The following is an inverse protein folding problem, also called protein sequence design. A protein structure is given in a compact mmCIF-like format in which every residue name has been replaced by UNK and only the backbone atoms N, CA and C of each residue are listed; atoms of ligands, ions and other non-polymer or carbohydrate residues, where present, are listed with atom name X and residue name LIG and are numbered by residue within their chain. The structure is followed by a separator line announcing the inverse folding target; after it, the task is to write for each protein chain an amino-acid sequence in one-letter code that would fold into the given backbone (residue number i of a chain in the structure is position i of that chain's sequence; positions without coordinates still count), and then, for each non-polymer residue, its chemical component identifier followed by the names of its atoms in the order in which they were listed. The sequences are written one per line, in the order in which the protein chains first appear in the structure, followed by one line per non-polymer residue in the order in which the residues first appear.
data_IF_758196663869
#
_entry.id   IF_758196663869
#
_cell.length_a   1.000
_cell.length_b   1.000
_cell.length_c   1.000
_cell.angle_alpha   90.00
_cell.angle_beta   90.00
_cell.angle_gamma   90.00
#
_symmetry.space_group_name_H-M   'P 1'
#
loop_
_entity.id
_entity.type
_entity.pdbx_description
1 polymer ?
#
# COMPACT_ATOMS: atom_id res chain seq x y z
N UNK A 1 18.15 -90.14 35.57
CA UNK A 1 18.36 -88.96 37.00
C UNK A 1 18.77 -87.73 36.27
N UNK A 2 17.33 -87.39 35.71
CA UNK A 2 17.61 -85.20 35.63
C UNK A 2 17.27 -84.56 36.58
N UNK A 3 18.68 -83.98 36.76
CA UNK A 3 18.49 -82.75 37.88
C UNK A 3 18.18 -81.73 36.88
N UNK A 4 17.33 -81.19 37.50
CA UNK A 4 16.40 -80.08 37.46
C UNK A 4 17.04 -78.72 38.26
N UNK A 5 18.03 -77.93 37.23
CA UNK A 5 18.12 -76.52 37.78
C UNK A 5 17.10 -75.57 37.88
N UNK A 6 17.01 -75.08 38.94
CA UNK A 6 16.01 -74.09 38.91
C UNK A 6 17.01 -72.87 39.36
N UNK A 7 16.67 -71.92 38.23
CA UNK A 7 16.99 -70.61 38.08
C UNK A 7 15.99 -69.86 38.97
N UNK A 8 16.62 -69.46 40.12
CA UNK A 8 15.84 -68.27 40.71
C UNK A 8 16.20 -66.79 40.64
N UNK A 9 15.49 -66.63 39.78
CA UNK A 9 15.74 -65.17 39.38
C UNK A 9 15.05 -64.19 40.39
N UNK A 10 16.00 -64.41 41.47
CA UNK A 10 15.82 -62.62 42.45
C UNK A 10 16.08 -61.29 41.84
N UNK A 11 15.39 -61.08 41.14
CA UNK A 11 15.37 -59.31 41.02
C UNK A 11 15.06 -58.93 41.66
N UNK A 12 15.37 -58.89 42.87
CA UNK A 12 14.66 -58.04 44.29
C UNK A 12 15.92 -56.98 44.20
N UNK A 13 15.98 -55.63 43.94
CA UNK A 13 16.99 -54.88 43.98
C UNK A 13 16.85 -54.66 45.67
N UNK A 14 17.99 -54.84 46.09
CA UNK A 14 18.24 -54.79 47.77
C UNK A 14 18.58 -53.23 47.67
N UNK A 15 17.72 -52.66 48.54
CA UNK A 15 17.24 -51.41 48.68
C UNK A 15 18.99 -50.89 49.96
N UNK A 16 18.89 -52.35 51.20
CA UNK A 16 19.86 -51.96 51.55
C UNK A 16 21.15 -51.99 51.11
N UNK A 17 21.71 -52.85 49.88
CA UNK A 17 22.95 -52.70 49.41
C UNK A 17 23.04 -50.92 48.31
N UNK A 18 21.79 -50.39 48.10
CA UNK A 18 22.15 -49.45 47.00
C UNK A 18 22.42 -48.64 48.48
N UNK A 19 21.72 -48.44 49.37
CA UNK A 19 22.07 -47.17 50.09
C UNK A 19 23.54 -47.87 50.87
N UNK A 20 23.94 -48.61 51.23
CA UNK A 20 25.27 -48.81 51.60
C UNK A 20 26.19 -48.47 50.31
N UNK A 21 25.85 -47.98 48.96
CA UNK A 21 27.10 -48.11 47.97
C UNK A 21 26.64 -46.43 47.68
N UNK A 22 25.06 -46.00 48.02
CA UNK A 22 25.37 -44.02 47.84
C UNK A 22 26.61 -43.84 49.22
N UNK A 23 26.23 -44.52 50.24
CA UNK A 23 27.08 -44.01 51.65
C UNK A 23 28.08 -44.15 51.69
N UNK A 24 28.64 -44.86 50.31
CA UNK A 24 30.43 -44.94 50.54
C UNK A 24 31.09 -44.15 49.28
N UNK A 25 30.11 -44.19 48.30
CA UNK A 25 30.15 -43.19 47.54
C UNK A 25 29.75 -41.34 47.50
N UNK A 26 29.25 -40.98 48.66
CA UNK A 26 28.78 -39.85 49.46
C UNK A 26 29.57 -39.03 48.46
N UNK A 27 30.72 -38.64 48.78
CA UNK A 27 31.87 -37.51 48.75
C UNK A 27 32.21 -37.62 47.20
N UNK A 28 31.82 -38.59 46.35
CA UNK A 28 31.71 -38.23 44.68
C UNK A 28 30.60 -37.56 44.34
N UNK A 29 29.61 -38.11 44.91
CA UNK A 29 28.42 -37.60 44.86
C UNK A 29 28.18 -35.92 44.70
N UNK A 30 28.53 -35.81 45.99
CA UNK A 30 28.63 -34.06 46.44
C UNK A 30 29.60 -33.27 45.49
N UNK A 31 30.74 -33.79 45.59
CA UNK A 31 31.66 -33.37 44.34
C UNK A 31 31.19 -33.03 42.86
N UNK A 32 30.09 -34.06 42.22
CA UNK A 32 29.61 -33.98 41.27
C UNK A 32 28.80 -32.88 41.25
N UNK A 33 27.38 -33.30 42.14
CA UNK A 33 26.68 -31.87 42.30
C UNK A 33 27.78 -30.68 42.58
N UNK A 34 28.48 -30.12 43.58
CA UNK A 34 28.94 -28.96 43.70
C UNK A 34 30.12 -28.51 42.07
N UNK A 35 30.56 -29.70 41.46
CA UNK A 35 31.47 -29.12 40.27
C UNK A 35 29.93 -28.35 38.74
N UNK A 36 28.90 -29.56 38.91
CA UNK A 36 28.03 -29.44 37.89
C UNK A 36 27.43 -27.75 38.48
N UNK A 37 27.21 -27.57 39.61
CA UNK A 37 26.34 -26.35 40.42
C UNK A 37 27.58 -25.10 39.71
N UNK A 38 28.88 -24.82 39.89
CA UNK A 38 29.51 -23.91 39.82
C UNK A 38 29.82 -23.96 38.00
N UNK A 39 29.07 -25.31 37.15
CA UNK A 39 29.03 -25.11 35.65
C UNK A 39 28.12 -23.91 35.20
N UNK A 40 26.82 -24.45 36.00
CA UNK A 40 26.02 -23.66 36.15
C UNK A 40 25.77 -22.55 36.11
N UNK A 41 26.16 -21.54 37.27
CA UNK A 41 26.31 -20.78 37.95
C UNK A 41 27.47 -19.89 37.04
N UNK A 42 28.51 -20.55 36.48
CA UNK A 42 29.85 -19.96 35.47
C UNK A 42 28.39 -19.63 34.20
N UNK A 43 28.10 -20.71 33.93
CA UNK A 43 27.49 -20.68 32.25
C UNK A 43 26.51 -19.58 32.01
N UNK A 44 25.57 -19.50 33.35
CA UNK A 44 24.57 -18.24 33.42
C UNK A 44 25.20 -16.91 33.66
N UNK A 45 26.45 -16.50 34.77
CA UNK A 45 27.37 -15.18 34.12
C UNK A 45 28.16 -14.85 32.72
N UNK A 46 28.38 -16.25 32.15
CA UNK A 46 28.79 -16.46 31.28
C UNK A 46 28.09 -15.60 29.50
N UNK A 47 27.06 -16.02 29.79
CA UNK A 47 25.91 -16.06 29.42
C UNK A 47 25.73 -14.06 29.02
N UNK A 48 26.37 -13.76 27.61
CA UNK A 48 25.51 -12.34 27.01
C UNK A 48 24.18 -12.54 27.81
N UNK A 49 24.04 -11.25 28.34
CA UNK A 49 22.41 -10.81 28.77
C UNK A 49 22.58 -10.43 27.53
N UNK A 50 21.37 -10.97 27.10
CA UNK A 50 20.31 -10.56 26.36
C UNK A 50 19.68 -8.82 26.00
N UNK A 51 20.02 -8.01 25.50
CA UNK A 51 20.00 -6.41 26.04
C UNK A 51 18.18 -6.50 25.93
N UNK A 52 17.57 -5.82 26.73
CA UNK A 52 16.44 -5.58 27.08
C UNK A 52 15.51 -5.41 25.75
N UNK A 53 15.26 -6.50 25.25
CA UNK A 53 14.27 -5.36 24.11
C UNK A 53 12.67 -5.16 24.47
N UNK A 54 12.05 -3.96 24.02
CA UNK A 54 10.88 -2.89 23.97
C UNK A 54 10.12 -3.36 23.09
N UNK A 55 8.85 -4.01 23.34
CA UNK A 55 8.06 -4.73 22.25
C UNK A 55 6.91 -2.90 22.42
N UNK A 56 7.18 -2.10 21.57
CA UNK A 56 6.40 -0.44 21.09
C UNK A 56 5.43 -1.06 20.28
N UNK A 57 4.06 -0.32 20.37
CA UNK A 57 3.53 -0.35 19.43
C UNK A 57 2.31 1.07 19.35
N UNK A 58 2.10 1.29 18.23
CA UNK A 58 1.80 2.96 17.38
C UNK A 58 0.28 2.30 16.83
N UNK A 59 -0.58 3.02 17.32
CA UNK A 59 -1.87 2.59 16.56
C UNK A 59 -2.27 4.17 15.74
N UNK A 60 -2.67 3.43 14.33
CA UNK A 60 -2.72 4.72 13.54
C UNK A 60 -4.22 4.52 12.29
N UNK A 61 -4.98 5.80 12.93
CA UNK A 61 -5.98 5.91 12.51
C UNK A 61 -6.00 6.67 11.42
N UNK A 62 -7.24 6.58 10.14
CA UNK A 62 -7.76 7.68 9.42
C UNK A 62 -8.28 8.88 10.02
N UNK A 63 -7.50 9.95 9.30
CA UNK A 63 -7.90 10.98 8.98
C UNK A 63 -9.72 11.50 10.07
N UNK A 64 -9.48 12.33 10.52
CA UNK A 64 -10.98 12.64 11.24
C UNK A 64 -12.02 12.93 9.78
N UNK A 65 -13.56 12.90 9.69
CA UNK A 65 -14.34 13.59 8.95
C UNK A 65 -14.27 14.81 8.52
N UNK A 66 -14.23 16.27 9.75
CA UNK A 66 -13.41 17.24 9.46
C UNK A 66 -12.95 17.92 8.15
N UNK A 67 -11.79 16.58 8.50
CA UNK A 67 -10.47 17.44 8.00
C UNK A 67 -10.07 16.52 6.80
N UNK A 68 -10.92 15.83 6.16
CA UNK A 68 -11.08 15.08 5.18
C UNK A 68 -12.18 15.94 3.92
N UNK A 69 -13.13 16.79 4.49
CA UNK A 69 -13.51 17.49 3.84
C UNK A 69 -13.44 18.85 2.58
N UNK A 70 -12.39 18.75 3.50
CA UNK A 70 -11.43 20.13 1.97
C UNK A 70 -10.99 18.94 0.91
N UNK A 71 -11.27 17.85 0.89
CA UNK A 71 -10.64 17.35 -0.21
C UNK A 71 -11.95 16.26 -1.48
N UNK A 72 -13.02 16.31 -0.53
CA UNK A 72 -14.34 15.95 -0.92
C UNK A 72 -14.84 16.97 -2.29
N UNK A 73 -14.54 17.95 -2.06
CA UNK A 73 -14.62 19.37 -3.53
C UNK A 73 -13.87 18.69 -4.42
N UNK A 74 -12.71 18.54 -4.40
CA UNK A 74 -11.79 17.69 -5.57
C UNK A 74 -12.60 16.95 -6.37
N UNK A 75 -13.03 15.61 -5.43
CA UNK A 75 -13.61 14.74 -5.59
C UNK A 75 -14.90 14.81 -6.33
N UNK A 76 -15.70 15.63 -5.68
CA UNK A 76 -16.83 16.01 -6.97
C UNK A 76 -16.68 16.97 -8.12
N UNK A 77 -15.55 17.47 -8.09
CA UNK A 77 -15.11 18.20 -9.09
C UNK A 77 -14.87 17.28 -10.32
N UNK A 78 -13.79 16.30 -9.75
CA UNK A 78 -13.34 15.28 -10.42
C UNK A 78 -14.64 14.20 -11.12
N UNK A 79 -15.37 13.91 -10.10
CA UNK A 79 -16.55 13.12 -10.42
C UNK A 79 -17.49 13.37 -11.52
N UNK A 80 -18.17 14.84 -11.71
CA UNK A 80 -19.28 15.63 -12.54
C UNK A 80 -19.00 15.14 -14.16
N UNK A 81 -18.57 14.75 -14.62
CA UNK A 81 -18.43 14.26 -15.79
C UNK A 81 -18.29 12.83 -16.00
N UNK A 82 -19.24 12.25 -16.45
CA UNK A 82 -20.48 11.52 -17.59
C UNK A 82 -18.82 9.87 -18.07
N UNK A 83 -18.52 9.87 -17.24
CA UNK A 83 -17.94 8.50 -17.83
C UNK A 83 -17.70 7.25 -16.40
N UNK A 84 -18.69 6.46 -16.88
CA UNK A 84 -18.34 5.03 -16.14
C UNK A 84 -17.46 4.65 -15.45
N UNK A 85 -16.19 5.01 -15.77
CA UNK A 85 -14.81 4.58 -15.14
C UNK A 85 -15.05 5.19 -14.03
N UNK A 86 -15.07 5.13 -12.80
CA UNK A 86 -14.09 5.71 -11.99
C UNK A 86 -12.88 5.41 -11.73
N UNK A 87 -12.13 6.73 -11.69
CA UNK A 87 -10.77 7.06 -11.99
C UNK A 87 -10.02 5.97 -10.75
N UNK A 88 -8.96 5.40 -11.14
CA UNK A 88 -8.39 4.82 -10.38
C UNK A 88 -7.89 5.70 -8.83
N UNK A 89 -7.37 6.88 -9.51
CA UNK A 89 -7.06 7.50 -8.68
C UNK A 89 -7.84 8.22 -7.63
N UNK A 90 -9.24 8.49 -8.24
CA UNK A 90 -10.52 8.62 -7.18
C UNK A 90 -10.67 8.05 -5.86
N UNK A 91 -10.57 6.41 -5.80
CA UNK A 91 -10.50 5.65 -5.34
C UNK A 91 -9.52 6.08 -4.44
N UNK A 92 -8.22 6.00 -4.71
CA UNK A 92 -7.13 5.69 -3.82
C UNK A 92 -7.51 7.32 -2.36
N UNK A 93 -8.00 8.39 -3.21
CA UNK A 93 -8.71 9.43 -2.22
C UNK A 93 -9.40 9.31 -1.17
N UNK A 94 -10.21 8.35 -1.06
CA UNK A 94 -11.09 7.53 0.36
C UNK A 94 -10.41 7.71 1.41
N UNK A 95 -10.46 7.90 2.39
CA UNK A 95 -9.87 7.92 3.87
C UNK A 95 -9.15 6.37 4.22
N UNK A 96 -10.16 5.64 3.88
CA UNK A 96 -9.31 4.02 3.89
C UNK A 96 -8.14 3.95 3.09
N UNK A 97 -8.56 4.17 1.82
CA UNK A 97 -7.43 3.81 0.45
C UNK A 97 -6.25 4.77 0.45
N UNK A 98 -6.46 6.42 1.40
CA UNK A 98 -5.50 6.94 1.40
C UNK A 98 -4.50 6.06 3.08
N UNK A 99 -4.84 5.88 3.73
CA UNK A 99 -4.76 5.59 4.93
C UNK A 99 -4.07 3.91 4.03
N UNK A 100 -4.62 3.12 3.68
CA UNK A 100 -3.96 1.66 2.65
C UNK A 100 -2.94 2.46 2.02
N UNK A 101 -2.59 3.33 1.52
CA UNK A 101 -1.40 3.14 0.50
C UNK A 101 -0.42 4.32 1.33
N UNK A 102 -0.55 4.78 2.33
CA UNK A 102 0.03 5.58 3.25
C UNK A 102 1.11 4.50 4.19
N UNK A 103 -0.25 3.22 4.42
CA UNK A 103 0.92 1.93 5.07
C UNK A 103 1.78 0.75 3.75
N UNK A 104 1.36 1.17 2.43
CA UNK A 104 2.06 0.20 1.78
C UNK A 104 3.23 0.89 0.96
N UNK A 105 3.24 2.71 0.89
CA UNK A 105 4.13 3.16 1.11
C UNK A 105 5.35 3.25 2.09
N UNK A 106 4.98 3.17 3.67
CA UNK A 106 5.84 2.38 4.93
C UNK A 106 6.22 1.38 4.68
N UNK A 107 5.54 0.11 3.91
CA UNK A 107 5.98 -1.01 4.28
C UNK A 107 6.84 -1.46 3.02
N UNK A 108 7.14 -0.61 2.06
CA UNK A 108 8.10 -1.31 1.10
C UNK A 108 9.43 -0.71 1.61
N UNK A 109 9.46 -0.10 2.85
CA UNK A 109 10.39 0.31 3.91
C UNK A 109 11.64 1.25 3.18
N UNK A 110 12.02 1.94 1.78
CA UNK A 110 12.54 2.84 1.01
C UNK A 110 12.83 4.01 1.99
N UNK A 111 12.12 4.79 2.56
CA UNK A 111 11.97 5.76 3.86
C UNK A 111 12.28 5.48 5.16
N UNK A 112 12.20 4.32 5.37
CA UNK A 112 12.65 4.01 6.85
C UNK A 112 14.01 3.08 6.56
N UNK A 113 14.67 2.51 5.38
CA UNK A 113 16.26 2.84 5.04
C UNK A 113 16.91 3.66 4.93
N UNK A 114 16.47 4.77 4.70
CA UNK A 114 17.07 6.15 4.16
C UNK A 114 17.30 6.88 5.48
N UNK A 115 16.12 7.28 6.48
CA UNK A 115 16.02 7.76 7.78
C UNK A 115 17.37 6.66 8.69
N UNK A 116 16.89 5.08 8.61
CA UNK A 116 17.72 4.15 9.60
C UNK A 116 19.38 4.83 9.43
N UNK A 117 19.77 4.33 7.73
CA UNK A 117 21.07 4.88 7.20
C UNK A 117 21.70 6.24 7.82
N UNK A 118 20.70 7.05 8.22
CA UNK A 118 21.24 8.28 8.93
C UNK A 118 21.69 8.55 10.21
N UNK A 119 20.77 7.46 10.68
CA UNK A 119 20.78 7.38 12.33
C UNK A 119 21.99 7.06 13.00
N UNK A 120 22.63 8.18 13.83
CA UNK A 120 23.81 8.24 14.30
C UNK A 120 24.18 6.93 15.16
N UNK A 121 23.87 6.33 15.73
CA UNK A 121 23.84 4.51 16.25
C UNK A 121 23.69 3.36 15.34
N UNK A 122 22.96 4.01 14.62
CA UNK A 122 23.01 2.48 13.20
C UNK A 122 24.68 3.04 12.17
N UNK A 123 24.67 4.12 12.43
CA UNK A 123 25.85 4.83 11.06
C UNK A 123 26.74 4.00 11.73
N UNK A 124 27.28 4.41 13.30
CA UNK A 124 28.64 3.53 13.46
C UNK A 124 28.95 2.26 13.42
N UNK A 125 27.41 1.74 13.61
CA UNK A 125 27.58 -0.13 13.39
C UNK A 125 27.77 -0.35 11.34
N UNK A 126 27.46 0.63 11.05
CA UNK A 126 27.76 0.43 9.27
C UNK A 126 29.03 0.64 8.95
N UNK A 127 29.55 1.66 9.45
CA UNK A 127 30.87 2.25 8.91
C UNK A 127 31.87 1.27 8.60
N UNK A 128 32.15 0.39 9.52
CA UNK A 128 32.64 -0.76 9.10
C UNK A 128 32.21 -1.94 8.29
N UNK A 129 31.33 -2.19 7.75
CA UNK A 129 30.96 -3.41 6.90
C UNK A 129 31.11 -2.46 5.20
N UNK A 130 30.71 -3.84 4.36
CA UNK A 130 30.98 -3.62 3.32
C UNK A 130 29.34 -2.69 2.29
N UNK A 131 29.33 -2.51 1.22
CA UNK A 131 27.92 -1.32 0.99
C UNK A 131 26.70 -2.76 0.94
N UNK A 132 26.62 -3.46 0.77
CA UNK A 132 25.98 -4.97 0.14
C UNK A 132 25.67 -5.41 1.55
N UNK A 133 27.12 -5.69 2.27
CA UNK A 133 26.45 -5.76 4.21
C UNK A 133 25.86 -4.50 4.56
N UNK A 134 25.71 -3.75 4.42
CA UNK A 134 25.24 -2.25 5.19
C UNK A 134 23.58 -2.23 4.27
N UNK A 135 23.09 -2.60 3.21
CA UNK A 135 21.78 -2.92 3.20
C UNK A 135 21.08 -4.28 3.29
N UNK A 136 21.98 -4.94 3.67
CA UNK A 136 21.47 -6.30 4.46
C UNK A 136 20.92 -6.27 6.02
N UNK A 137 22.16 -5.63 6.40
CA UNK A 137 21.87 -5.19 8.28
C UNK A 137 20.39 -3.74 8.42
N UNK A 138 20.33 -2.95 7.10
CA UNK A 138 19.31 -1.76 7.24
C UNK A 138 18.31 -2.64 6.83
N UNK A 139 17.83 -3.93 6.13
CA UNK A 139 16.52 -4.04 5.50
C UNK A 139 16.40 -5.34 7.14
N UNK A 140 16.99 -5.85 7.10
CA UNK A 140 17.19 -6.43 9.10
C UNK A 140 16.29 -5.56 10.51
N UNK A 141 17.10 -4.19 9.83
CA UNK A 141 16.22 -3.33 11.10
C UNK A 141 15.21 -2.87 10.49
N UNK A 142 14.89 -3.00 9.33
CA UNK A 142 13.43 -2.32 8.65
C UNK A 142 12.43 -3.75 9.12
N UNK A 143 12.76 -4.60 8.63
CA UNK A 143 12.08 -6.10 8.88
C UNK A 143 11.25 -6.21 10.84
N UNK A 144 12.48 -5.48 11.56
CA UNK A 144 11.74 -4.72 12.67
C UNK A 144 10.23 -4.50 12.76
N UNK A 145 9.68 -3.55 11.81
CA UNK A 145 8.62 -2.57 11.56
C UNK A 145 7.81 -4.11 10.93
N UNK A 146 6.30 -3.95 11.85
CA UNK A 146 5.63 -4.61 11.54
C UNK A 146 4.07 -3.92 11.49
N UNK A 147 3.34 -3.52 10.46
CA UNK A 147 1.79 -2.99 10.12
C UNK A 147 0.65 -4.37 10.63
N UNK A 148 0.21 -4.15 11.43
CA UNK A 148 -1.40 -4.93 11.27
C UNK A 148 -2.33 -4.31 11.39
N UNK A 149 -3.44 -4.82 10.08
CA UNK A 149 -4.47 -4.13 9.99
C UNK A 149 -5.65 -4.42 11.45
N UNK A 150 -6.14 -3.77 12.08
CA UNK A 150 -7.41 -4.27 12.48
C UNK A 150 -8.50 -5.02 11.37
N UNK A 151 -9.32 -5.98 12.17
CA UNK A 151 -10.58 -6.31 11.31
C UNK A 151 -11.93 -5.42 11.81
N UNK A 152 -11.88 -4.23 11.82
CA UNK A 152 -12.95 -3.67 12.71
C UNK A 152 -13.71 -2.84 11.40
N UNK A 153 -14.83 -2.92 11.19
CA UNK A 153 -15.62 -1.20 10.30
C UNK A 153 -14.72 -0.58 9.56
N UNK A 154 -14.29 0.21 10.50
CA UNK A 154 -13.21 1.47 10.31
C UNK A 154 -12.08 1.03 10.21
N UNK A 155 -11.21 0.29 9.27
CA UNK A 155 -9.84 0.07 9.64
C UNK A 155 -8.70 0.83 10.07
N UNK A 156 -8.04 0.99 10.97
CA UNK A 156 -6.82 1.38 11.85
C UNK A 156 -5.99 0.13 11.41
N UNK A 157 -4.35 0.65 11.70
CA UNK A 157 -3.03 -0.06 11.84
C UNK A 157 -2.59 -0.07 12.95
N UNK A 158 -1.99 -0.73 13.10
CA UNK A 158 -1.07 -0.96 14.48
C UNK A 158 0.44 -1.20 14.11
N UNK A 159 0.89 -0.22 14.22
CA UNK A 159 2.55 -0.49 13.58
C UNK A 159 3.31 -1.28 15.32
N UNK A 160 3.58 -2.00 14.97
CA UNK A 160 4.27 -2.80 15.87
C UNK A 160 6.07 -2.67 16.09
N UNK A 161 6.75 -2.73 16.74
CA UNK A 161 8.16 -3.02 16.86
C UNK A 161 9.18 -3.45 17.87
N UNK A 162 9.80 -4.37 17.18
CA UNK A 162 11.03 -4.32 18.57
C UNK A 162 12.28 -3.58 19.02
N UNK A 163 12.82 -3.15 19.73
CA UNK A 163 14.00 -2.37 19.65
C UNK A 163 14.86 -2.41 21.21
N UNK A 164 16.55 -2.32 20.89
CA UNK A 164 17.01 -3.07 21.89
C UNK A 164 17.01 -1.80 23.16
N UNK A 165 16.89 -0.80 22.64
CA UNK A 165 17.84 0.86 23.19
C UNK A 165 16.77 1.95 23.61
N UNK A 166 16.94 3.08 24.45
CA UNK A 166 16.20 3.47 24.92
C UNK A 166 15.43 4.69 24.00
N UNK A 167 14.30 4.78 24.07
CA UNK A 167 12.75 5.22 23.19
C UNK A 167 12.88 6.69 22.30
N UNK A 168 13.80 7.45 23.18
CA UNK A 168 14.02 9.12 21.53
C UNK A 168 14.55 7.81 20.62
N UNK A 169 15.69 8.07 20.15
CA UNK A 169 16.16 7.78 18.76
C UNK A 169 15.03 6.96 17.52
N UNK A 170 13.99 6.19 18.50
CA UNK A 170 13.66 5.06 17.81
C UNK A 170 12.09 6.21 17.12
N UNK A 171 11.71 7.19 18.41
CA UNK A 171 10.59 8.24 18.08
C UNK A 171 11.11 8.61 17.43
N UNK A 172 12.39 9.40 16.93
CA UNK A 172 12.66 10.31 16.02
C UNK A 172 12.68 9.45 14.80
N UNK A 173 13.52 8.45 14.63
CA UNK A 173 13.75 7.54 13.13
C UNK A 173 11.94 7.23 12.95
N UNK A 174 11.13 6.85 13.82
CA UNK A 174 9.84 6.96 13.38
C UNK A 174 9.14 8.09 12.76
N UNK A 175 8.73 9.26 13.46
CA UNK A 175 8.41 10.47 13.51
C UNK A 175 8.90 10.85 11.66
N UNK A 176 10.47 10.67 11.70
CA UNK A 176 10.92 11.18 10.39
C UNK A 176 10.43 9.93 9.13
N UNK A 177 10.08 9.08 9.25
CA UNK A 177 9.83 8.10 8.53
C UNK A 177 8.43 8.61 8.08
N UNK A 178 7.75 8.88 8.91
CA UNK A 178 6.35 8.98 8.42
C UNK A 178 6.26 10.59 7.70
N UNK A 179 7.02 11.46 8.14
CA UNK A 179 6.82 12.54 7.28
C UNK A 179 7.38 12.58 6.04
N UNK A 180 8.43 11.67 5.93
CA UNK A 180 8.55 11.73 4.33
C UNK A 180 8.05 10.60 3.68
N UNK A 181 7.62 9.60 4.18
CA UNK A 181 6.26 8.94 3.36
C UNK A 181 4.93 9.55 3.07
N UNK A 182 4.57 10.62 4.02
CA UNK A 182 3.71 11.06 3.80
C UNK A 182 3.79 12.65 2.89
N UNK A 183 5.24 12.89 2.75
CA UNK A 183 5.96 13.62 1.66
C UNK A 183 5.56 13.01 0.50
N UNK A 184 5.77 12.03 -0.10
CA UNK A 184 6.25 11.37 -0.85
C UNK A 184 4.84 10.77 -1.66
N UNK A 185 4.15 10.01 -0.70
CA UNK A 185 2.75 9.81 -0.73
C UNK A 185 2.03 11.26 -1.67
N UNK A 186 1.85 12.31 -1.15
CA UNK A 186 1.34 13.66 -1.31
C UNK A 186 1.86 14.34 -2.49
N UNK A 187 3.23 13.87 -2.74
CA UNK A 187 3.82 14.55 -4.03
C UNK A 187 2.92 13.42 -5.23
N UNK A 188 3.43 12.27 -4.80
CA UNK A 188 2.78 10.99 -5.80
C UNK A 188 1.43 11.43 -6.17
N UNK A 189 0.31 11.46 -5.24
CA UNK A 189 -0.79 11.82 -5.76
C UNK A 189 -1.31 13.23 -6.38
N UNK A 190 -0.09 14.35 -6.05
CA UNK A 190 -0.39 15.54 -6.91
C UNK A 190 -0.26 14.92 -8.34
N UNK A 191 1.13 14.44 -8.75
CA UNK A 191 1.36 14.45 -10.04
C UNK A 191 0.53 13.43 -10.56
N UNK A 192 -0.24 12.48 -10.01
CA UNK A 192 -1.54 11.32 -10.22
C UNK A 192 -2.55 12.49 -11.33
N UNK A 193 -2.83 13.65 -10.30
CA UNK A 193 -4.10 14.28 -10.41
C UNK A 193 -3.19 15.23 -11.45
N UNK A 194 -2.35 15.69 -11.68
CA UNK A 194 -1.78 16.59 -12.80
C UNK A 194 -1.71 16.09 -14.20
N UNK A 195 -0.97 14.87 -13.73
CA UNK A 195 -1.39 14.00 -15.12
C UNK A 195 -2.99 13.53 -15.90
N UNK A 196 -3.67 13.68 -14.70
CA UNK A 196 -4.97 13.20 -15.40
C UNK A 196 -5.93 14.62 -15.88
N UNK A 197 -5.29 15.93 -14.86
CA UNK A 197 -5.86 16.64 -15.75
C UNK A 197 -5.49 17.45 -16.75
N UNK A 198 -4.02 17.57 -17.23
CA UNK A 198 -3.08 17.61 -18.60
C UNK A 198 -3.74 16.44 -19.74
N UNK A 199 -4.05 15.41 -18.99
CA UNK A 199 -4.65 14.55 -20.23
C UNK A 199 -6.73 14.90 -20.83
N UNK A 200 -7.64 14.91 -19.27
CA UNK A 200 -8.29 15.69 -19.54
C UNK A 200 -8.72 16.57 -20.40
N UNK A 201 -8.05 17.86 -20.41
CA UNK A 201 -7.87 18.91 -21.23
C UNK A 201 -7.61 18.49 -22.31
N UNK A 202 -6.34 18.00 -22.68
CA UNK A 202 -5.85 16.93 -24.23
C UNK A 202 -7.26 16.98 -24.97
N UNK A 203 -7.87 15.82 -24.16
CA UNK A 203 -9.12 15.18 -24.78
C UNK A 203 -10.15 16.27 -25.01
N UNK A 204 -10.50 17.22 -24.40
CA UNK A 204 -11.71 18.25 -24.66
C UNK A 204 -11.18 19.27 -25.71
N UNK A 205 -9.26 19.61 -25.57
CA UNK A 205 -8.85 20.24 -26.81
C UNK A 205 -9.33 19.13 -27.86
N UNK A 206 -9.08 17.86 -27.95
CA UNK A 206 -9.14 17.05 -29.25
C UNK A 206 -10.41 17.20 -29.59
N UNK A 207 -11.53 16.94 -28.94
CA UNK A 207 -13.54 16.61 -29.13
C UNK A 207 -13.54 17.96 -29.97
N UNK A 208 -13.10 19.20 -29.22
CA UNK A 208 -13.39 20.57 -29.85
C UNK A 208 -13.22 21.48 -31.11
N UNK A 209 -11.38 20.18 -31.18
CA UNK A 209 -10.93 20.07 -32.90
C UNK A 209 -11.85 19.60 -33.75
N UNK A 210 -11.86 18.34 -33.26
CA UNK A 210 -12.65 17.07 -34.08
C UNK A 210 -14.01 17.73 -34.19
N UNK A 211 -14.75 18.59 -33.43
CA UNK A 211 -16.39 19.25 -33.55
C UNK A 211 -16.05 20.63 -34.76
N UNK A 212 -15.02 21.26 -34.38
CA UNK A 212 -14.74 22.54 -35.56
C UNK A 212 -14.93 21.65 -37.13
N UNK A 213 -13.63 20.77 -36.95
CA UNK A 213 -13.79 20.04 -38.47
C UNK A 213 -15.18 19.64 -39.23
N UNK A 214 -15.72 18.90 -37.84
CA UNK A 214 -17.09 18.05 -38.34
C UNK A 214 -17.80 19.26 -39.08
N UNK A 215 -18.29 20.46 -38.03
CA UNK A 215 -19.16 21.00 -38.60
C UNK A 215 -18.45 22.52 -39.81
N UNK A 216 -17.08 22.57 -40.20
CA UNK A 216 -16.47 23.03 -41.20
C UNK A 216 -16.85 22.65 -42.79
N UNK A 217 -16.91 20.83 -42.19
CA UNK A 217 -17.35 19.86 -43.20
C UNK A 217 -18.59 20.60 -43.50
N UNK A 218 -19.76 20.28 -42.92
CA UNK A 218 -21.20 20.54 -43.00
C UNK A 218 -21.71 21.64 -43.56
N UNK A 219 -20.79 22.78 -42.67
CA UNK A 219 -21.03 24.03 -43.95
C UNK A 219 -20.60 24.39 -45.20
N UNK A 220 -19.75 23.58 -45.68
CA UNK A 220 -19.53 23.14 -46.83
C UNK A 220 -20.11 22.25 -47.82
N UNK A 221 -20.53 21.61 -47.25
CA UNK A 221 -21.97 20.84 -47.83
C UNK A 221 -22.75 21.93 -48.17
N UNK A 222 -23.53 22.21 -47.00
CA UNK A 222 -24.85 23.12 -47.13
C UNK A 222 -24.26 24.61 -47.98
N UNK A 223 -23.34 25.02 -48.26
CA UNK A 223 -22.52 25.81 -49.35
C UNK A 223 -22.96 25.20 -50.50
N UNK A 224 -22.40 24.76 -50.90
CA UNK A 224 -22.73 23.89 -52.38
C UNK A 224 -23.98 23.33 -52.49
N UNK A 225 -24.85 22.78 -51.83
CA UNK A 225 -26.00 22.54 -52.30
C UNK A 225 -27.38 23.83 -51.93
N UNK A 226 -26.08 24.95 -51.50
CA UNK A 226 -26.91 26.28 -51.48
C UNK A 226 -28.15 26.53 -50.52
N UNK A 227 -28.05 25.66 -49.37
CA UNK A 227 -29.17 26.14 -48.16
C UNK A 227 -27.98 27.00 -47.21
N UNK A 228 -28.87 28.08 -47.61
CA UNK A 228 -28.59 29.20 -46.69
C UNK A 228 -28.78 29.57 -45.12
N UNK A 229 -29.67 28.87 -44.75
CA UNK A 229 -30.58 28.53 -43.76
C UNK A 229 -31.19 27.72 -43.65
N UNK A 230 -31.76 27.29 -42.47
CA UNK A 230 -32.67 26.19 -42.03
C UNK A 230 -34.16 26.43 -42.77
N UNK A 231 -34.63 25.87 -44.21
CA UNK A 231 -35.69 26.13 -43.90
C UNK A 231 -36.88 25.04 -43.47
N UNK A 232 -37.69 25.58 -42.68
CA UNK A 232 -38.63 24.21 -42.28
C UNK A 232 -39.70 23.92 -42.83
N UNK A 233 -39.68 24.27 -44.17
CA UNK A 233 -40.31 23.71 -45.30
C UNK A 233 -39.58 22.61 -45.95
N UNK A 234 -38.51 22.43 -45.87
CA UNK A 234 -36.97 21.33 -46.76
C UNK A 234 -37.77 20.09 -45.97
N UNK A 235 -38.01 20.07 -44.82
CA UNK A 235 -37.74 18.59 -43.71
C UNK A 235 -39.37 18.21 -44.34
N UNK A 236 -40.18 18.99 -44.57
CA UNK A 236 -41.29 18.53 -44.75
C UNK A 236 -41.85 18.01 -45.98
N UNK A 237 -40.86 18.71 -46.76
CA UNK A 237 -40.84 18.01 -48.66
C UNK A 237 -40.11 16.46 -48.71
N UNK A 238 -39.22 16.78 -47.63
CA UNK A 238 -37.92 14.90 -47.86
C UNK A 238 -39.72 14.40 -46.95
N UNK A 239 -40.07 14.56 -45.95
CA UNK A 239 -40.44 13.83 -45.33
C UNK A 239 -42.13 13.00 -46.39
N UNK A 240 -42.86 13.93 -47.54
CA UNK A 240 -43.20 14.00 -48.37
C UNK A 240 -43.01 13.18 -49.38
N UNK A 241 -42.13 13.12 -49.97
CA UNK A 241 -42.05 13.00 -51.05
C UNK A 241 -41.00 11.54 -51.25
N UNK A 242 -41.25 10.76 -50.17
CA UNK A 242 -41.26 9.39 -49.79
C UNK A 242 -40.01 8.83 -50.54
N UNK A 243 -39.09 9.61 -50.25
CA UNK A 243 -37.36 8.90 -50.48
C UNK A 243 -37.02 7.83 -49.03
N UNK A 244 -37.36 6.62 -49.36
CA UNK A 244 -37.21 5.31 -48.86
C UNK A 244 -36.79 5.89 -47.27
N UNK A 245 -37.04 4.97 -46.61
CA UNK A 245 -36.34 4.77 -45.14
C UNK A 245 -35.02 4.25 -45.46
N UNK A 246 -34.08 5.41 -45.42
CA UNK A 246 -32.46 5.11 -45.37
C UNK A 246 -32.41 5.14 -43.45
N UNK A 247 -32.17 3.49 -43.31
CA UNK A 247 -31.84 3.45 -41.83
C UNK A 247 -30.53 3.87 -41.33
N UNK A 248 -30.64 5.22 -41.14
CA UNK A 248 -29.79 5.70 -40.45
C UNK A 248 -29.79 5.72 -39.32
N UNK A 249 -28.59 5.21 -38.61
CA UNK A 249 -27.84 4.81 -37.35
C UNK A 249 -28.38 5.74 -36.50
N UNK A 250 -29.00 5.00 -35.22
CA UNK A 250 -29.40 6.42 -34.52
C UNK A 250 -28.70 7.53 -33.31
N UNK A 251 -27.14 7.89 -34.51
CA UNK A 251 -26.29 8.58 -33.75
C UNK A 251 -26.72 10.29 -34.68
N UNK A 252 -27.32 10.21 -36.00
CA UNK A 252 -27.45 11.64 -36.20
C UNK A 252 -28.83 11.48 -36.81
N UNK A 253 -29.68 12.43 -35.76
CA UNK A 253 -30.85 12.62 -35.93
C UNK A 253 -31.80 13.48 -37.16
N UNK A 254 -30.51 14.53 -37.56
CA UNK A 254 -30.76 15.44 -38.53
C UNK A 254 -29.35 15.28 -39.11
N UNK A 255 -29.05 15.25 -40.34
CA UNK A 255 -28.02 15.93 -41.13
C UNK A 255 -27.44 17.59 -41.02
N UNK A 256 -26.61 17.72 -40.03
CA UNK A 256 -26.20 18.93 -39.57
C UNK A 256 -26.36 20.36 -40.32
N UNK A 257 -25.89 19.89 -41.37
CA UNK A 257 -25.73 20.54 -42.88
C UNK A 257 -26.86 21.93 -43.46
N UNK A 258 -28.44 20.78 -42.90
CA UNK A 258 -29.55 21.08 -42.92
C UNK A 258 -29.73 22.16 -42.21
N UNK A 259 -28.98 22.62 -41.82
CA UNK A 259 -29.16 23.84 -40.27
C UNK A 259 -29.07 24.74 -41.52
N UNK A 260 -28.15 25.21 -42.36
CA UNK A 260 -27.62 26.03 -43.31
C UNK A 260 -26.27 26.72 -42.74
N UNK A 261 -25.51 27.51 -43.85
CA UNK A 261 -24.26 27.22 -43.73
C UNK A 261 -23.87 28.25 -42.80
N UNK A 262 -24.97 28.95 -42.36
CA UNK A 262 -24.80 30.41 -41.61
C UNK A 262 -25.22 29.94 -40.05
N UNK A 263 -26.08 28.92 -40.17
CA UNK A 263 -26.17 29.16 -38.66
C UNK A 263 -25.00 28.23 -37.77
N UNK A 264 -24.26 27.33 -39.26
CA UNK A 264 -23.13 26.37 -38.73
C UNK A 264 -21.72 27.02 -38.55
N UNK A 265 -22.06 28.07 -39.33
CA UNK A 265 -20.44 29.15 -38.93
C UNK A 265 -20.74 30.17 -37.95
N UNK A 266 -21.35 30.23 -37.79
CA UNK A 266 -22.01 31.12 -36.41
C UNK A 266 -21.80 30.20 -35.01
N UNK A 267 -21.61 28.92 -35.04
CA UNK A 267 -21.15 27.86 -34.26
C UNK A 267 -19.59 27.58 -34.22
N UNK A 268 -19.23 27.63 -35.13
CA UNK A 268 -17.66 27.63 -35.44
C UNK A 268 -17.15 28.51 -34.91
N UNK A 269 -17.59 29.99 -35.10
CA UNK A 269 -16.47 31.53 -34.65
C UNK A 269 -16.80 31.28 -32.88
#
# INVERSE_FOLDING_TARGET
MTKKHSIHNNDEIDLSELFKTLWNEKIKIILIALISFVIIIGYDNYKPKKPNSFKNFLVINPTKEKEFFSFISIFEFLNEEETGKTISTIERLTKTKMLDSFVEEFMDYEELIIILKNSEDIKKNLSQLSEYDQQLVLHRYAKLFNMNKSKTEIPNYTLSFTWQEDNREIRDIIDQTFKLTLKNLKESIFLEIDSYYKSKKESIINRDLARVEYLSEQSLIAKELGIKEASGDFMSELVTNGYGSFNVTPLFKDPYYLRGYQSIDLEID
#
